data_IF_898667797128
#
_entry.id   IF_898667797128
#
_cell.length_a   1.000
_cell.length_b   1.000
_cell.length_c   1.000
_cell.angle_alpha   90.00
_cell.angle_beta   90.00
_cell.angle_gamma   90.00
#
_symmetry.space_group_name_H-M   'P 1'
#
loop_
_entity.id
_entity.type
_entity.pdbx_description
1 polymer ?
#
# COMPACT_ATOMS: atom_id res chain seq x y z
N UNK A 1 -16.34 4.87 -0.25
CA UNK A 1 -14.75 6.09 -0.83
C UNK A 1 -15.17 6.42 -2.25
N UNK A 2 -14.32 7.36 -2.64
CA UNK A 2 -14.43 7.54 -4.29
C UNK A 2 -13.30 6.82 -4.55
N UNK A 3 -13.59 6.28 -5.41
CA UNK A 3 -12.53 5.14 -6.16
C UNK A 3 -11.45 5.70 -6.88
N UNK A 4 -10.42 5.26 -6.77
CA UNK A 4 -9.16 5.50 -7.60
C UNK A 4 -9.54 5.32 -8.97
N UNK A 5 -9.11 6.37 -9.72
CA UNK A 5 -9.11 6.74 -11.37
C UNK A 5 -7.33 6.88 -12.09
N UNK A 6 -7.34 6.69 -12.79
CA UNK A 6 -6.75 7.29 -14.37
C UNK A 6 -7.23 7.96 -15.10
N UNK A 7 -6.65 9.10 -15.44
CA UNK A 7 -7.57 10.22 -16.28
C UNK A 7 -6.52 9.76 -17.93
N UNK A 8 -6.88 9.17 -18.71
CA UNK A 8 -6.50 9.06 -20.09
C UNK A 8 -6.80 10.53 -20.56
N UNK A 9 -5.83 10.77 -21.77
CA UNK A 9 -5.98 12.13 -21.97
C UNK A 9 -7.27 12.66 -22.99
N UNK A 10 -7.71 12.12 -23.28
CA UNK A 10 -9.42 11.76 -23.81
C UNK A 10 -9.76 11.47 -22.64
N UNK A 11 -10.09 11.48 -21.33
CA UNK A 11 -11.31 11.22 -20.36
C UNK A 11 -12.63 12.03 -20.63
N UNK A 12 -12.83 12.75 -21.35
CA UNK A 12 -13.47 13.70 -21.39
C UNK A 12 -14.94 13.08 -21.94
N UNK A 13 -14.09 12.25 -23.51
CA UNK A 13 -15.17 11.55 -24.08
C UNK A 13 -15.35 10.26 -23.98
N UNK A 14 -14.20 9.40 -23.55
CA UNK A 14 -14.15 8.12 -23.06
C UNK A 14 -13.92 7.39 -21.75
N UNK A 15 -14.22 8.66 -20.96
CA UNK A 15 -14.35 8.82 -19.51
C UNK A 15 -13.02 7.90 -18.55
N UNK A 16 -12.63 7.53 -17.52
CA UNK A 16 -11.44 7.24 -16.76
C UNK A 16 -11.61 5.92 -16.31
N UNK A 17 -10.23 5.16 -16.43
CA UNK A 17 -10.09 3.79 -16.21
C UNK A 17 -9.84 3.62 -14.11
N UNK A 18 -11.02 3.16 -14.07
CA UNK A 18 -10.64 2.90 -12.43
C UNK A 18 -9.90 1.93 -12.00
N UNK A 19 -9.63 1.99 -10.61
CA UNK A 19 -8.98 0.46 -9.95
C UNK A 19 -9.55 -0.78 -10.25
N UNK A 20 -10.82 -0.88 -10.03
CA UNK A 20 -11.22 -2.30 -10.23
C UNK A 20 -10.79 -2.57 -11.88
N UNK A 21 -11.17 -1.93 -12.87
CA UNK A 21 -10.97 -2.16 -14.29
C UNK A 21 -9.30 -2.53 -14.68
N UNK A 22 -8.47 -1.89 -13.85
CA UNK A 22 -7.02 -1.73 -13.52
C UNK A 22 -6.84 -2.96 -13.24
N UNK A 23 -7.12 -3.48 -12.26
CA UNK A 23 -6.77 -4.99 -11.52
C UNK A 23 -7.38 -6.26 -12.53
N UNK A 24 -8.80 -5.86 -13.15
CA UNK A 24 -8.97 -7.00 -13.76
C UNK A 24 -8.21 -6.84 -15.15
N UNK A 25 -7.47 -6.05 -15.51
CA UNK A 25 -6.58 -5.91 -17.02
C UNK A 25 -5.35 -6.40 -16.30
N UNK A 26 -4.95 -5.97 -15.44
CA UNK A 26 -3.50 -6.14 -14.99
C UNK A 26 -2.93 -7.11 -14.05
N UNK A 27 -3.76 -7.83 -13.42
CA UNK A 27 -3.57 -8.16 -12.23
C UNK A 27 -4.00 -9.63 -12.53
N UNK A 28 -5.28 -10.19 -12.30
CA UNK A 28 -6.08 -11.50 -12.24
C UNK A 28 -6.14 -11.72 -14.01
N UNK A 29 -5.24 -10.93 -14.90
CA UNK A 29 -5.02 -11.49 -16.07
C UNK A 29 -3.52 -12.67 -16.05
N UNK A 30 -2.62 -12.04 -15.05
CA UNK A 30 -1.64 -12.59 -14.95
C UNK A 30 -1.12 -14.08 -14.64
N UNK A 31 -0.40 -15.08 -15.22
CA UNK A 31 -0.51 -16.41 -14.99
C UNK A 31 0.77 -16.86 -13.66
N UNK A 32 0.28 -17.69 -12.76
CA UNK A 32 1.35 -18.07 -12.12
C UNK A 32 2.89 -17.99 -12.09
N UNK A 33 3.45 -17.43 -11.09
CA UNK A 33 4.93 -17.18 -11.29
C UNK A 33 5.61 -15.89 -12.20
N UNK A 34 4.72 -15.20 -13.07
CA UNK A 34 4.72 -13.70 -13.18
C UNK A 34 5.04 -12.58 -12.19
N UNK A 35 6.15 -11.51 -12.55
CA UNK A 35 5.83 -10.85 -11.47
C UNK A 35 5.90 -9.79 -12.44
N UNK A 36 5.21 -8.84 -11.62
CA UNK A 36 4.62 -7.44 -12.26
C UNK A 36 5.10 -6.37 -11.10
N UNK A 37 5.85 -5.54 -11.36
CA UNK A 37 6.46 -4.28 -10.93
C UNK A 37 5.86 -3.26 -11.43
N UNK A 38 5.47 -2.63 -10.56
CA UNK A 38 4.08 -1.28 -11.21
C UNK A 38 4.65 0.20 -9.72
N UNK A 39 5.15 1.27 -10.96
CA UNK A 39 5.39 2.65 -10.29
C UNK A 39 4.05 3.19 -10.44
N UNK A 40 3.49 4.13 -9.41
CA UNK A 40 2.31 4.90 -9.59
C UNK A 40 3.18 6.18 -8.65
N UNK A 41 2.86 6.94 -10.10
CA UNK A 41 3.50 8.90 -9.47
C UNK A 41 2.24 9.66 -9.54
N UNK A 42 1.13 9.33 -8.63
CA UNK A 42 0.09 10.05 -8.63
C UNK A 42 -0.91 10.29 -7.33
N UNK A 43 -1.08 11.06 -6.50
CA UNK A 43 -1.58 11.37 -5.22
C UNK A 43 -2.84 10.09 -5.26
N UNK A 44 -3.16 9.85 -3.80
CA UNK A 44 -3.81 9.15 -3.73
C UNK A 44 -3.88 7.53 -4.85
N UNK A 45 -3.47 7.09 -5.10
CA UNK A 45 -3.21 5.62 -5.50
C UNK A 45 -2.60 4.02 -4.86
N UNK A 46 -2.56 4.74 -3.73
CA UNK A 46 -2.33 3.43 -2.36
C UNK A 46 -3.29 2.27 -2.28
N UNK A 47 -4.89 2.46 -3.50
CA UNK A 47 -5.75 1.21 -3.78
C UNK A 47 -5.48 0.80 -4.45
N UNK A 48 -4.56 2.11 -5.82
CA UNK A 48 -5.17 2.02 -7.30
C UNK A 48 -4.82 0.40 -7.86
N UNK A 49 -4.48 -0.65 -7.72
CA UNK A 49 -4.86 -2.16 -8.14
C UNK A 49 -5.13 -2.80 -7.01
N UNK A 50 -5.58 -2.21 -6.06
CA UNK A 50 -6.47 -3.13 -4.92
C UNK A 50 -5.87 -4.43 -4.70
N UNK A 51 -4.29 -3.85 -4.21
CA UNK A 51 -3.44 -5.04 -3.46
C UNK A 51 -3.83 -4.92 -1.91
N UNK A 52 -4.04 -6.30 -1.51
CA UNK A 52 -4.52 -6.48 -0.54
C UNK A 52 -2.70 -6.05 0.82
N UNK A 53 -2.11 -6.54 0.38
CA UNK A 53 -0.95 -6.59 1.59
C UNK A 53 -0.31 -4.69 1.13
N UNK A 54 0.18 -4.51 2.17
CA UNK A 54 1.13 -3.05 2.18
C UNK A 54 1.46 -2.49 3.59
N UNK A 55 2.52 -1.80 2.87
CA UNK A 55 3.91 -1.90 3.31
C UNK A 55 4.12 -0.20 3.36
N UNK A 56 4.80 -0.06 4.47
CA UNK A 56 5.59 1.27 4.71
C UNK A 56 6.95 1.76 5.31
N UNK A 57 7.76 2.54 4.75
CA UNK A 57 9.18 2.37 5.28
C UNK A 57 8.99 2.32 7.47
N UNK A 58 8.01 2.27 7.48
CA UNK A 58 7.75 2.03 9.26
C UNK A 58 7.59 0.44 9.33
N UNK A 59 7.36 -0.47 8.19
CA UNK A 59 6.81 -1.91 8.47
C UNK A 59 5.57 -2.10 7.64
N UNK A 60 4.93 -2.98 8.19
CA UNK A 60 3.93 -3.41 8.11
C UNK A 60 2.78 -3.00 8.66
N UNK A 61 1.89 -2.32 7.49
CA UNK A 61 0.93 -1.50 7.90
C UNK A 61 -0.46 -2.10 7.72
N UNK A 62 -0.55 -3.69 6.94
CA UNK A 62 -2.13 -3.91 6.76
C UNK A 62 -1.71 -5.52 6.70
N UNK A 63 -1.81 -5.91 7.75
CA UNK A 63 -2.31 -7.77 7.62
C UNK A 63 -2.11 -8.49 8.90
N UNK A 64 -1.91 -10.02 8.67
CA UNK A 64 -2.64 -11.04 10.06
C UNK A 64 -1.54 -10.79 10.85
N UNK A 65 -0.63 -10.13 11.31
CA UNK A 65 0.01 -10.60 12.25
C UNK A 65 -0.21 -10.16 13.90
N UNK A 66 -1.13 -9.17 13.83
CA UNK A 66 -1.72 -8.68 15.60
C UNK A 66 -2.09 -9.83 16.02
N UNK A 67 -3.31 -10.55 15.16
CA UNK A 67 -3.81 -11.04 16.17
C UNK A 67 -3.64 -12.48 17.29
N UNK A 68 -2.24 -12.75 16.10
CA UNK A 68 -1.40 -13.80 16.61
C UNK A 68 -0.48 -13.32 17.54
N UNK A 69 0.07 -12.73 17.97
CA UNK A 69 0.86 -11.45 19.06
C UNK A 69 -0.38 -11.49 20.53
N UNK A 70 -1.53 -10.68 20.08
CA UNK A 70 -2.45 -10.90 21.49
C UNK A 70 -3.13 -12.12 21.94
N UNK A 71 -2.92 -12.82 21.23
CA UNK A 71 -3.78 -14.63 21.24
C UNK A 71 -2.48 -15.15 22.35
N UNK A 72 -1.30 -15.11 21.80
CA UNK A 72 -0.09 -15.29 22.71
C UNK A 72 0.17 -14.23 24.35
N UNK A 73 -0.09 -13.44 23.98
CA UNK A 73 0.00 -11.92 25.17
C UNK A 73 -1.16 -12.78 26.36
N UNK A 74 -2.52 -13.25 25.54
CA UNK A 74 -3.24 -13.51 26.49
C UNK A 74 -3.24 -14.97 27.29
N UNK A 75 -2.35 -15.87 26.76
CA UNK A 75 -2.34 -17.66 27.30
C UNK A 75 -1.16 -17.31 28.17
N UNK A 76 -0.40 -16.09 28.12
CA UNK A 76 1.30 -15.93 28.30
C UNK A 76 0.65 -14.78 29.89
N UNK A 77 0.11 -13.91 29.84
CA UNK A 77 0.14 -13.09 30.66
C UNK A 77 -1.07 -13.35 31.83
N UNK A 78 -0.43 -12.33 33.22
CA UNK A 78 -1.55 -12.76 34.53
C UNK A 78 -1.97 -11.22 34.41
N UNK A 79 -3.00 -10.57 34.15
CA UNK A 79 -3.95 -9.81 34.14
C UNK A 79 -5.13 -9.18 34.79
N UNK A 80 -5.13 -8.53 35.99
CA UNK A 80 -6.52 -7.94 36.38
C UNK A 80 -7.37 -8.48 35.50
N UNK A 81 -8.82 -8.22 36.11
CA UNK A 81 -10.06 -8.74 35.33
C UNK A 81 -10.58 -7.77 34.21
N UNK A 82 -10.45 -6.44 34.49
CA UNK A 82 -10.78 -5.28 33.68
C UNK A 82 -9.51 -5.10 32.13
N UNK A 83 -8.33 -4.97 32.43
CA UNK A 83 -7.17 -5.68 31.78
C UNK A 83 -7.57 -6.82 30.63
N UNK A 84 -8.30 -7.98 31.56
CA UNK A 84 -8.44 -9.05 30.60
C UNK A 84 -9.62 -9.02 29.65
N UNK A 85 -10.46 -8.38 30.11
CA UNK A 85 -12.15 -8.29 29.58
C UNK A 85 -11.49 -7.62 28.47
N UNK A 86 -10.62 -6.19 28.02
CA UNK A 86 -10.54 -5.25 27.22
C UNK A 86 -9.26 -5.87 26.42
N UNK A 87 -9.20 -6.73 26.52
CA UNK A 87 -7.88 -7.93 25.75
C UNK A 87 -8.69 -8.64 24.83
N UNK A 88 -9.52 -9.11 26.02
CA UNK A 88 -10.42 -9.92 24.74
C UNK A 88 -11.78 -9.58 23.61
N UNK A 89 -12.14 -8.13 23.78
CA UNK A 89 -12.58 -7.24 23.69
C UNK A 89 -12.08 -7.07 21.90
N UNK A 90 -10.70 -6.40 22.28
CA UNK A 90 -9.92 -6.26 21.23
C UNK A 90 -9.37 -7.30 20.19
N UNK A 91 -9.37 -8.63 20.71
CA UNK A 91 -8.82 -9.66 19.99
C UNK A 91 -10.04 -10.65 19.35
N UNK A 92 -11.96 -10.15 19.55
CA UNK A 92 -12.78 -10.37 19.06
C UNK A 92 -12.69 -9.18 17.65
N UNK A 93 -12.19 -7.98 18.10
CA UNK A 93 -12.01 -7.46 16.78
C UNK A 93 -11.30 -7.64 15.73
N UNK A 94 -10.24 -8.33 16.25
CA UNK A 94 -9.24 -8.38 15.22
C UNK A 94 -9.68 -9.80 14.93
N UNK A 95 -10.45 -10.47 15.39
CA UNK A 95 -10.38 -11.82 14.67
C UNK A 95 -11.28 -11.52 13.35
N UNK A 96 -12.57 -10.20 13.95
CA UNK A 96 -13.59 -10.16 13.09
C UNK A 96 -12.82 -8.95 11.32
N UNK A 97 -11.69 -8.46 11.85
CA UNK A 97 -11.13 -7.97 10.72
C UNK A 97 -10.20 -9.06 10.15
N UNK A 98 -9.48 -9.74 10.69
CA UNK A 98 -8.47 -10.63 9.67
C UNK A 98 -9.66 -11.71 8.83
N UNK A 99 -10.69 -12.05 9.51
CA UNK A 99 -12.06 -12.59 8.65
C UNK A 99 -11.98 -11.69 7.56
N UNK A 100 -12.52 -10.31 7.86
CA UNK A 100 -12.93 -9.40 6.54
C UNK A 100 -11.54 -9.15 5.78
N UNK A 101 -10.30 -9.11 6.56
CA UNK A 101 -8.90 -9.18 5.43
C UNK A 101 -8.93 -10.62 4.61
N UNK A 102 -9.11 -11.58 5.02
CA UNK A 102 -9.16 -12.59 4.40
C UNK A 102 -10.15 -13.19 3.05
N UNK A 103 -10.91 -12.85 3.35
CA UNK A 103 -12.46 -12.36 2.49
C UNK A 103 -12.04 -11.19 1.25
N UNK A 104 -11.55 -10.15 1.69
CA UNK A 104 -11.19 -9.32 0.53
C UNK A 104 -9.51 -9.58 -0.34
N UNK A 105 -8.88 -10.51 0.49
CA UNK A 105 -7.62 -11.12 0.05
C UNK A 105 -7.84 -12.09 -1.26
N UNK A 106 -8.94 -13.40 -0.56
CA UNK A 106 -9.73 -13.93 -1.66
C UNK A 106 -10.80 -13.26 -2.82
N UNK A 107 -10.95 -12.48 -2.75
CA UNK A 107 -11.44 -11.31 -4.03
C UNK A 107 -10.88 -10.68 -4.71
N UNK A 108 -9.15 -10.66 -4.00
CA UNK A 108 -8.32 -9.89 -5.22
C UNK A 108 -7.69 -10.73 -5.15
N UNK A 109 -7.69 -11.78 -5.30
CA UNK A 109 -6.22 -12.47 -5.34
C UNK A 109 -6.20 -12.62 -6.94
N UNK A 110 -4.32 -12.57 -6.74
CA UNK A 110 -4.06 -13.07 -8.04
C UNK A 110 -3.03 -14.21 -7.65
N UNK A 111 -2.79 -14.89 -8.86
CA UNK A 111 -1.83 -16.17 -8.51
C UNK A 111 -0.19 -15.86 -8.90
N UNK A 112 -0.37 -14.26 -9.49
CA UNK A 112 0.80 -13.29 -9.71
C UNK A 112 1.64 -13.03 -8.86
N UNK A 113 2.95 -12.39 -8.71
CA UNK A 113 3.41 -11.98 -8.39
C UNK A 113 3.03 -10.52 -8.18
N UNK A 114 2.43 -9.69 -7.85
CA UNK A 114 2.07 -8.27 -8.46
C UNK A 114 3.05 -7.06 -7.08
N UNK A 115 3.80 -6.23 -7.47
CA UNK A 115 3.96 -5.34 -6.49
C UNK A 115 3.67 -3.98 -7.07
N UNK A 116 3.27 -2.91 -6.21
CA UNK A 116 3.16 -1.94 -6.46
C UNK A 116 4.01 -0.68 -5.05
N UNK A 117 4.64 -0.04 -5.86
CA UNK A 117 4.97 1.13 -5.24
C UNK A 117 4.85 2.77 -6.02
N UNK A 118 3.60 3.56 -4.42
CA UNK A 118 3.05 4.35 -4.72
C UNK A 118 3.40 5.37 -3.61
N UNK A 119 2.81 6.46 -4.07
CA UNK A 119 3.14 7.75 -2.76
C UNK A 119 1.53 8.11 -2.62
N UNK A 120 1.27 8.28 -0.78
CA UNK A 120 0.13 8.70 0.11
C UNK A 120 0.77 9.75 0.72
N UNK A 121 -0.05 11.26 0.87
CA UNK A 121 -0.14 12.23 1.47
C UNK A 121 -0.23 12.59 3.06
N UNK A 122 0.60 12.78 3.65
CA UNK A 122 0.21 12.67 4.94
C UNK A 122 -1.22 13.40 5.62
N UNK A 123 -1.82 14.57 4.44
CA UNK A 123 -3.17 15.54 5.06
C UNK A 123 -4.49 14.72 4.84
N UNK A 124 -4.49 13.73 4.61
CA UNK A 124 -5.56 12.92 4.50
C UNK A 124 -6.84 12.71 5.78
N UNK A 125 -7.66 13.85 6.35
CA UNK A 125 -8.23 14.08 6.63
C UNK A 125 -9.65 14.64 5.68
N UNK A 126 -10.48 13.95 5.29
CA UNK A 126 -11.09 14.09 4.73
C UNK A 126 -12.32 14.73 4.59
N UNK A 127 -12.08 16.33 4.68
CA UNK A 127 -12.61 17.06 4.25
C UNK A 127 -12.00 18.41 3.33
N UNK A 128 -13.59 17.54 2.32
CA UNK A 128 -13.91 18.33 0.89
C UNK A 128 -12.26 19.47 0.41
N UNK A 129 -11.49 18.68 -0.25
CA UNK A 129 -10.09 19.50 -1.35
C UNK A 129 -11.25 19.73 -2.61
N UNK A 130 -12.09 20.69 -3.23
CA UNK A 130 -12.22 21.51 -4.24
C UNK A 130 -10.80 21.43 -5.21
N UNK A 131 -11.41 21.28 -6.18
CA UNK A 131 -10.32 20.87 -7.55
C UNK A 131 -10.13 22.33 -7.61
N UNK A 132 -9.06 22.66 -7.21
CA UNK A 132 -8.81 24.11 -8.06
C UNK A 132 -7.44 23.84 -8.98
N UNK A 133 -8.06 24.20 -9.88
CA UNK A 133 -7.63 24.54 -11.12
C UNK A 133 -6.78 25.94 -11.37
N UNK A 134 -5.69 25.88 -11.50
CA UNK A 134 -5.27 27.28 -11.69
C UNK A 134 -3.85 27.49 -11.61
N UNK A 135 -2.47 27.11 -12.35
CA UNK A 135 -1.33 27.68 -12.54
C UNK A 135 -0.16 27.76 -10.99
N UNK A 136 -1.09 26.80 -9.44
CA UNK A 136 0.31 26.55 -8.61
C UNK A 136 0.87 25.48 -9.32
N UNK A 137 2.29 25.55 -8.99
CA UNK A 137 3.35 24.31 -9.68
C UNK A 137 2.62 23.23 -8.28
N UNK A 138 2.42 22.05 -8.84
CA UNK A 138 1.82 20.80 -8.19
C UNK A 138 3.64 20.03 -7.71
N UNK A 139 3.88 20.65 -7.00
CA UNK A 139 5.87 20.31 -6.32
C UNK A 139 5.60 18.68 -6.21
N UNK A 140 4.34 17.97 -6.67
CA UNK A 140 4.77 16.58 -6.29
C UNK A 140 4.61 15.92 -7.67
N UNK A 141 4.69 16.08 -8.66
CA UNK A 141 4.82 15.15 -9.81
C UNK A 141 6.21 14.90 -9.93
N UNK A 142 5.98 13.58 -10.71
CA UNK A 142 7.26 12.38 -10.52
C UNK A 142 8.70 12.52 -9.60
N UNK A 143 7.93 12.42 -8.26
CA UNK A 143 8.76 12.42 -6.45
C UNK A 143 9.22 11.17 -6.37
N UNK A 144 7.92 9.85 -6.68
CA UNK A 144 7.96 8.88 -6.86
C UNK A 144 9.39 8.50 -7.63
N UNK A 145 9.29 8.97 -8.73
CA UNK A 145 10.16 8.34 -10.17
C UNK A 145 11.37 8.24 -9.93
N UNK A 146 11.32 9.88 -9.27
CA UNK A 146 12.64 10.08 -9.13
C UNK A 146 13.25 9.87 -8.02
N UNK A 147 12.98 9.54 -7.07
CA UNK A 147 13.06 8.67 -5.92
C UNK A 147 13.44 7.51 -5.87
N UNK A 148 12.69 6.40 -6.30
CA UNK A 148 12.97 5.06 -7.04
C UNK A 148 13.90 4.96 -8.06
N UNK A 149 14.15 5.68 -9.01
CA UNK A 149 15.22 5.87 -9.96
C UNK A 149 16.30 6.19 -8.98
N UNK A 150 16.70 6.65 -8.82
CA UNK A 150 17.38 7.12 -7.66
C UNK A 150 17.82 6.29 -6.99
N UNK A 151 17.54 5.59 -5.70
CA UNK A 151 17.61 4.61 -5.42
C UNK A 151 18.03 3.37 -5.82
N UNK A 152 17.76 2.96 -6.79
CA UNK A 152 17.78 1.73 -7.65
C UNK A 152 19.07 1.69 -8.13
N UNK A 153 19.59 3.12 -8.68
CA UNK A 153 21.29 3.60 -9.36
C UNK A 153 21.68 3.56 -8.43
N UNK A 154 21.98 3.80 -7.16
CA UNK A 154 22.59 4.20 -6.08
C UNK A 154 23.01 3.20 -5.06
N UNK A 155 22.16 2.31 -4.86
CA UNK A 155 21.76 1.28 -3.86
C UNK A 155 21.16 -0.46 -4.88
N UNK A 156 21.72 -0.27 -5.97
CA UNK A 156 21.55 -1.27 -6.80
C UNK A 156 20.85 -2.71 -5.65
N UNK A 157 21.89 -3.47 -4.84
CA UNK A 157 21.97 -4.53 -4.11
C UNK A 157 21.12 -3.81 -2.65
N UNK A 158 19.88 -4.22 -2.11
CA UNK A 158 18.95 -3.06 -1.39
C UNK A 158 17.84 -4.40 -0.88
N UNK A 159 17.65 -4.61 0.23
CA UNK A 159 16.33 -5.35 0.31
C UNK A 159 15.15 -4.19 0.22
N UNK A 160 13.68 -5.08 0.17
CA UNK A 160 12.39 -4.36 -0.37
C UNK A 160 12.16 -3.13 1.01
N UNK A 161 12.50 -3.25 2.56
CA UNK A 161 12.28 -2.72 3.48
C UNK A 161 13.73 -1.33 3.33
N UNK A 162 14.35 -2.02 2.97
CA UNK A 162 15.96 -0.35 3.12
C UNK A 162 15.05 0.29 1.41
N UNK A 163 14.50 -0.05 0.34
CA UNK A 163 14.32 0.88 -0.21
C UNK A 163 13.23 1.71 -0.10
N UNK A 164 11.84 0.85 0.81
CA UNK A 164 10.95 1.85 1.07
C UNK A 164 11.99 3.08 2.24
N UNK A 165 12.51 2.70 2.61
CA UNK A 165 13.50 3.90 3.84
C UNK A 165 14.14 4.53 3.23
N UNK A 166 14.73 4.15 1.80
CA UNK A 166 15.90 5.35 1.19
C UNK A 166 14.76 6.34 0.09
N UNK A 167 13.77 5.26 -0.13
CA UNK A 167 12.97 6.17 -1.37
C UNK A 167 12.48 7.12 0.10
N UNK A 168 11.82 6.94 1.15
CA UNK A 168 11.38 8.24 2.25
C UNK A 168 12.13 9.20 2.88
N UNK A 169 13.21 8.86 2.93
CA UNK A 169 15.12 9.77 3.07
C UNK A 169 14.55 10.66 2.04
N UNK A 170 15.01 10.26 0.46
CA UNK A 170 14.96 11.13 -0.69
C UNK A 170 13.48 12.41 -0.48
N UNK A 171 12.36 11.44 -0.11
CA UNK A 171 11.49 12.14 -0.02
C UNK A 171 11.31 13.25 0.95
N UNK A 172 11.15 12.87 2.04
CA UNK A 172 11.16 13.56 3.44
C UNK A 172 11.85 14.74 3.08
N UNK A 173 12.66 15.36 2.57
CA UNK A 173 13.72 16.66 2.25
C UNK A 173 12.47 17.57 1.42
N UNK A 174 12.25 17.65 0.56
CA UNK A 174 11.07 17.87 -0.41
C UNK A 174 9.62 17.80 -0.80
N UNK A 175 9.52 16.21 -0.06
CA UNK A 175 8.28 16.29 -0.68
C UNK A 175 7.59 16.08 0.49
N UNK A 176 5.99 15.80 1.02
CA UNK A 176 5.10 15.46 2.02
C UNK A 176 4.68 13.91 1.69
N UNK A 177 4.91 13.50 0.42
CA UNK A 177 4.92 12.02 0.02
C UNK A 177 5.31 10.87 1.34
N UNK A 178 4.78 10.20 1.43
CA UNK A 178 5.07 8.88 2.10
C UNK A 178 5.18 7.62 1.15
N UNK A 179 6.22 6.69 0.81
CA UNK A 179 6.16 5.67 0.08
C UNK A 179 5.64 4.85 1.23
N UNK A 180 4.96 3.44 -0.08
CA UNK A 180 4.17 2.76 0.03
C UNK A 180 4.27 1.49 -0.54
N UNK A 181 4.43 0.47 -0.42
CA UNK A 181 4.80 -0.74 -1.41
C UNK A 181 3.22 -1.77 -1.09
N UNK A 182 2.88 -1.61 -1.94
CA UNK A 182 1.30 -2.83 -2.14
C UNK A 182 1.83 -4.21 -2.64
N UNK A 183 1.11 -5.35 -2.31
CA UNK A 183 1.24 -6.59 -2.63
C UNK A 183 0.38 -7.57 -2.68
N UNK A 184 0.27 -8.29 -4.22
CA UNK A 184 -0.61 -9.50 -3.94
C UNK A 184 -0.58 -10.68 -2.69
N UNK A 185 0.57 -11.00 -2.48
CA UNK A 185 0.62 -11.74 -1.61
C UNK A 185 1.67 -11.08 -0.11
N UNK A 186 1.62 -11.69 0.41
CA UNK A 186 2.42 -11.47 1.56
C UNK A 186 4.48 -11.78 1.47
N UNK A 187 5.09 -10.51 1.55
CA UNK A 187 6.16 -10.17 1.41
C UNK A 187 7.12 -10.55 2.58
N UNK A 188 7.95 -11.17 1.87
CA UNK A 188 9.35 -11.11 2.82
C UNK A 188 10.05 -9.56 3.19
N UNK A 189 9.87 -8.17 3.80
CA UNK A 189 10.83 -7.30 3.07
C UNK A 189 12.03 -7.35 3.43
N UNK A 190 12.95 -8.19 4.04
CA UNK A 190 14.28 -8.13 4.38
C UNK A 190 15.24 -8.79 3.31
N UNK A 191 14.02 -9.40 2.07
CA UNK A 191 14.35 -10.52 0.45
C UNK A 191 15.09 -9.11 0.45
N UNK A 192 16.22 -9.07 -0.86
CA UNK A 192 16.64 -8.15 -1.45
C UNK A 192 15.32 -7.58 -3.05
N UNK A 193 15.45 -6.63 -3.33
CA UNK A 193 14.64 -6.08 -4.12
C UNK A 193 15.30 -6.64 -5.78
N UNK A 194 14.64 -7.34 -6.75
CA UNK A 194 14.61 -7.14 -7.75
C UNK A 194 13.83 -7.07 -8.88
N UNK A 195 14.46 -6.89 -10.07
CA UNK A 195 13.38 -6.12 -11.50
C UNK A 195 13.61 -7.18 -12.31
#
# INVERSE_FOLDING_TARGET
GKDNCLFPLDYVEKGVIIDDELHNLLVKTLPPGVRLTVLFDCCHSGSAMDLPYIYASTGYIRGSSALANLGHELVEGDFDEDTLKELKEKWKQLQAEEKEFARQVSLKAADADVIMFSGCKDDQTSADVKVTRSGGKSESNGAMTYAFTKCVRENPTQSYQQMLVNIRELLREKYKQKPQLSSSRPMNMAELFHM
#
